data_IF_092266242762
#
_entry.id   IF_092266242762
#
_cell.length_a   1.000
_cell.length_b   1.000
_cell.length_c   1.000
_cell.angle_alpha   90.00
_cell.angle_beta   90.00
_cell.angle_gamma   90.00
#
_symmetry.space_group_name_H-M   'P 1'
#
loop_
_entity.id
_entity.type
_entity.pdbx_description
1 polymer ?
#
# COMPACT_ATOMS: atom_id res chain seq x y z
N UNK A 1 -7.19 0.61 -17.17
CA UNK A 1 -6.07 0.91 -17.28
C UNK A 1 -5.81 1.56 -15.89
N UNK A 2 -6.51 3.00 -16.05
CA UNK A 2 -6.07 3.61 -14.78
C UNK A 2 -6.57 3.23 -13.14
N UNK A 3 -7.56 2.35 -13.43
CA UNK A 3 -7.86 2.14 -11.81
C UNK A 3 -7.23 0.83 -11.62
N UNK A 4 -6.57 0.09 -12.89
CA UNK A 4 -5.27 -1.24 -12.14
C UNK A 4 -4.30 -0.21 -11.36
N UNK A 5 -3.58 0.42 -12.22
CA UNK A 5 -2.93 1.60 -11.52
C UNK A 5 -3.02 2.52 -10.24
N UNK A 6 -4.32 2.77 -10.03
CA UNK A 6 -4.59 3.72 -8.61
C UNK A 6 -4.58 2.25 -7.34
N UNK A 7 -5.27 1.22 -8.29
CA UNK A 7 -5.04 -0.25 -7.18
C UNK A 7 -3.42 -0.61 -6.76
N UNK A 8 -2.80 -0.26 -7.77
CA UNK A 8 -1.51 -0.88 -7.53
C UNK A 8 -0.52 0.10 -6.77
N UNK A 9 -0.80 1.62 -7.33
CA UNK A 9 -0.91 2.53 -6.44
C UNK A 9 -1.03 2.60 -4.40
N UNK A 10 -1.85 2.47 -4.19
CA UNK A 10 -2.72 1.97 -2.87
C UNK A 10 -2.04 0.92 -2.30
N UNK A 11 -2.25 -0.15 -3.02
CA UNK A 11 -1.53 -1.44 -2.66
C UNK A 11 -0.31 -1.28 -2.04
N UNK A 12 1.04 -0.89 -3.08
CA UNK A 12 2.84 -0.17 -2.88
C UNK A 12 2.39 0.24 -1.46
N UNK A 13 1.61 1.38 -1.57
CA UNK A 13 1.56 2.24 -0.20
C UNK A 13 1.19 1.72 0.99
N UNK A 14 0.00 1.05 1.13
CA UNK A 14 -0.32 0.27 2.21
C UNK A 14 0.53 -1.10 2.54
N UNK A 15 1.25 -1.43 1.46
CA UNK A 15 2.51 -2.63 1.82
C UNK A 15 3.32 -1.53 2.73
N UNK A 16 4.05 -0.87 2.19
CA UNK A 16 5.00 0.04 2.58
C UNK A 16 4.50 0.49 4.14
N UNK A 17 3.53 0.88 4.19
CA UNK A 17 2.68 1.51 5.64
C UNK A 17 3.14 0.24 6.40
N UNK A 18 2.37 -0.90 5.95
CA UNK A 18 2.60 -2.35 6.95
C UNK A 18 4.15 -3.04 7.48
N UNK A 19 5.10 -2.51 6.48
CA UNK A 19 6.51 -3.35 6.48
C UNK A 19 7.59 -1.95 7.64
N UNK A 20 6.88 -0.75 7.35
CA UNK A 20 7.57 0.42 8.35
C UNK A 20 6.97 0.50 9.95
N UNK A 21 5.88 0.09 9.56
CA UNK A 21 5.21 -0.72 11.04
C UNK A 21 5.93 -1.60 11.84
N UNK A 22 6.07 -0.96 13.40
CA UNK A 22 7.21 -1.58 14.11
C UNK A 22 7.15 -3.02 14.33
N UNK A 23 6.35 -3.57 14.58
CA UNK A 23 5.70 -5.14 14.69
C UNK A 23 5.93 -5.78 13.59
N UNK A 24 6.14 -5.37 12.34
CA UNK A 24 6.81 -5.85 11.20
C UNK A 24 7.42 -5.82 10.64
N UNK A 25 8.25 -4.44 11.13
CA UNK A 25 9.77 -4.15 11.29
C UNK A 25 10.79 -5.36 11.66
N UNK A 26 10.61 -6.34 12.49
CA UNK A 26 10.67 -6.84 13.76
C UNK A 26 11.01 -8.24 13.19
N UNK A 27 10.17 -8.88 12.27
CA UNK A 27 9.75 -9.73 11.50
C UNK A 27 10.40 -9.94 10.23
N UNK A 28 10.39 -8.76 9.59
CA UNK A 28 11.34 -8.60 7.82
C UNK A 28 12.12 -7.31 8.11
N UNK A 29 13.40 -7.40 8.74
CA UNK A 29 14.44 -6.14 8.93
C UNK A 29 14.61 -5.55 7.63
N UNK A 30 14.49 -4.32 7.12
CA UNK A 30 15.00 -3.56 6.64
C UNK A 30 15.99 -2.48 6.42
N UNK A 31 16.85 -2.86 5.20
CA UNK A 31 17.78 -1.51 5.34
C UNK A 31 17.56 -0.09 5.58
N UNK A 32 18.12 0.94 6.39
CA UNK A 32 18.12 2.17 6.72
C UNK A 32 17.97 2.87 5.34
N UNK A 33 18.34 2.56 4.51
CA UNK A 33 18.00 2.89 2.64
C UNK A 33 16.67 2.82 2.46
N UNK A 34 16.42 1.12 2.48
CA UNK A 34 14.90 0.93 2.11
C UNK A 34 13.93 2.00 2.68
N UNK A 35 14.00 1.63 3.99
CA UNK A 35 13.32 2.69 5.41
C UNK A 35 12.39 4.04 4.58
N UNK A 36 13.67 4.80 3.98
CA UNK A 36 13.42 6.33 3.45
C UNK A 36 12.32 5.89 1.89
N UNK A 37 13.05 5.55 1.47
CA UNK A 37 12.43 5.05 0.16
C UNK A 37 10.92 4.28 0.27
N UNK A 38 10.83 3.37 1.46
CA UNK A 38 9.07 3.37 1.88
C UNK A 38 8.12 4.14 2.16
N UNK A 39 9.19 5.02 3.05
CA UNK A 39 7.98 6.44 3.65
C UNK A 39 7.84 7.45 2.32
N UNK A 40 9.22 7.61 1.64
CA UNK A 40 8.47 8.35 0.60
C UNK A 40 7.00 7.79 -0.38
N UNK A 41 7.50 6.41 -0.51
CA UNK A 41 6.11 5.36 -1.14
C UNK A 41 4.80 5.39 -0.46
N UNK A 42 5.25 5.38 0.57
CA UNK A 42 3.66 5.80 1.43
C UNK A 42 2.84 6.55 1.19
N UNK A 43 3.11 8.44 0.93
CA UNK A 43 3.41 9.71 0.56
C UNK A 43 3.12 9.52 -0.60
N UNK A 44 3.68 9.33 -1.59
CA UNK A 44 3.57 9.41 -2.77
C UNK A 44 2.64 8.68 -3.68
N UNK A 45 2.23 7.29 -3.52
CA UNK A 45 1.85 6.17 -3.96
C UNK A 45 0.36 6.79 -3.64
N UNK A 46 -0.66 6.95 -2.70
CA UNK A 46 -1.95 8.06 -2.60
C UNK A 46 -2.05 8.91 -3.39
N UNK A 47 -1.17 9.82 -3.55
CA UNK A 47 -1.08 11.71 -3.64
C UNK A 47 -0.61 11.06 -5.73
N UNK A 48 -0.48 10.12 -6.14
CA UNK A 48 -0.34 9.11 -7.61
C UNK A 48 -1.46 9.35 -7.98
N UNK A 49 -2.15 8.36 -7.02
CA UNK A 49 -3.02 7.89 -7.35
C UNK A 49 -4.40 8.79 -7.48
N UNK A 50 -4.66 9.45 -6.63
CA UNK A 50 -5.97 10.57 -6.52
C UNK A 50 -5.38 11.58 -7.72
N UNK A 51 -4.35 12.44 -8.35
CA UNK A 51 -3.46 13.29 -9.38
C UNK A 51 -3.98 12.17 -10.43
N UNK A 52 -3.84 10.86 -11.16
CA UNK A 52 -4.48 9.99 -11.69
C UNK A 52 -6.40 9.86 -12.26
N UNK A 53 -7.03 9.73 -10.78
CA UNK A 53 -8.08 9.69 -10.57
C UNK A 53 -8.89 11.18 -11.28
N UNK A 54 -8.59 11.96 -10.53
CA UNK A 54 -8.81 13.89 -10.99
C UNK A 54 -8.28 14.06 -12.19
N UNK A 55 -7.45 13.50 -13.30
CA UNK A 55 -7.34 13.85 -14.50
C UNK A 55 -8.70 13.84 -15.46
N UNK A 56 -9.78 12.91 -15.02
CA UNK A 56 -10.62 12.44 -15.82
C UNK A 56 -12.08 13.27 -15.46
N UNK A 57 -12.31 13.06 -14.29
CA UNK A 57 -13.96 13.25 -13.53
C UNK A 57 -13.48 13.33 -12.01
N UNK A 58 -13.64 14.52 -11.90
CA UNK A 58 -13.19 14.91 -10.28
C UNK A 58 -14.44 13.66 -9.12
N UNK A 59 -15.57 13.52 -9.46
CA UNK A 59 -16.34 12.86 -8.59
C UNK A 59 -16.06 11.53 -8.65
N UNK A 60 -16.35 11.02 -10.15
CA UNK A 60 -16.08 9.53 -10.10
C UNK A 60 -14.45 9.22 -9.56
N UNK A 61 -13.48 9.79 -10.11
CA UNK A 61 -12.00 9.87 -9.86
C UNK A 61 -12.08 9.65 -7.62
N UNK A 62 -12.87 10.81 -7.46
CA UNK A 62 -12.95 10.62 -5.44
C UNK A 62 -13.42 8.88 -5.21
N UNK A 63 -14.74 8.84 -5.84
CA UNK A 63 -14.91 7.56 -5.45
C UNK A 63 -14.06 6.43 -5.74
N UNK A 64 -13.67 6.31 -7.09
CA UNK A 64 -12.79 5.28 -7.28
C UNK A 64 -11.44 5.46 -6.36
N UNK A 65 -10.99 6.37 -6.19
CA UNK A 65 -9.69 6.69 -4.87
C UNK A 65 -9.97 5.91 -3.78
N UNK A 66 -11.09 6.35 -3.53
CA UNK A 66 -11.49 5.66 -1.99
C UNK A 66 -11.91 4.33 -2.09
N UNK A 67 -12.74 3.72 -3.56
CA UNK A 67 -13.19 2.00 -3.32
C UNK A 67 -12.13 1.44 -3.51
N UNK A 68 -10.62 1.88 -4.59
CA UNK A 68 -10.15 1.08 -4.95
C UNK A 68 -8.53 1.07 -3.74
N UNK A 69 -8.61 2.22 -3.02
CA UNK A 69 -8.22 2.40 -1.70
C UNK A 69 -8.42 0.94 -0.49
N UNK A 70 -9.99 1.23 -0.29
CA UNK A 70 -10.23 0.27 0.88
C UNK A 70 -9.99 -1.19 0.23
N UNK A 71 -10.30 -1.49 -1.47
CA UNK A 71 -9.77 -2.88 -2.05
C UNK A 71 -8.70 -3.06 -1.44
N UNK A 72 -7.76 -1.97 -1.68
CA UNK A 72 -6.17 -2.46 -1.95
C UNK A 72 -5.62 -2.85 0.02
N UNK A 73 -6.17 -1.94 0.25
CA UNK A 73 -6.29 -1.96 2.03
C UNK A 73 -6.09 -3.17 2.43
N UNK A 74 -7.46 -3.74 2.11
CA UNK A 74 -7.91 -5.42 2.74
C UNK A 74 -7.26 -5.96 2.20
N UNK A 75 -7.00 -5.65 0.68
CA UNK A 75 -6.04 -7.28 -0.06
C UNK A 75 -4.66 -7.00 0.73
N UNK A 76 -3.65 -6.20 0.82
CA UNK A 76 -2.53 -6.14 1.55
C UNK A 76 -2.86 -6.79 2.90
N UNK A 77 -3.86 -5.76 4.06
CA UNK A 77 -3.84 -6.72 4.65
C UNK A 77 -3.97 -8.50 5.48
N UNK A 78 -4.49 -8.96 4.20
CA UNK A 78 -5.38 -10.08 4.42
C UNK A 78 -3.34 -10.72 4.41
N UNK A 79 -3.31 -10.08 2.90
CA UNK A 79 -1.99 -10.92 2.07
C UNK A 79 -0.85 -10.70 3.43
N UNK A 80 -0.71 -9.69 4.33
CA UNK A 80 0.41 -9.49 5.63
C UNK A 80 -0.05 -10.64 6.89
N UNK A 81 -1.29 -10.66 6.60
CA UNK A 81 -1.67 -11.60 7.96
C UNK A 81 -1.05 -13.11 7.61
N UNK A 82 -1.77 -14.08 6.67
CA UNK A 82 -0.82 -15.17 5.84
C UNK A 82 0.56 -14.81 6.16
N UNK A 83 1.41 -13.54 5.52
CA UNK A 83 2.99 -13.90 5.17
C UNK A 83 2.96 -13.86 6.96
N UNK A 84 2.76 -13.05 7.85
CA UNK A 84 3.26 -13.39 9.38
C UNK A 84 3.09 -14.49 9.82
N UNK A 85 1.57 -15.15 9.80
CA UNK A 85 1.17 -16.17 10.22
C UNK A 85 2.26 -17.73 9.47
N UNK A 86 2.51 -17.55 8.65
CA UNK A 86 3.55 -18.38 7.47
C UNK A 86 5.17 -18.44 8.41
N UNK A 87 5.46 -17.10 8.76
CA UNK A 87 6.67 -16.90 9.35
C UNK A 87 6.96 -17.48 10.70
N UNK A 88 5.69 -17.06 11.49
CA UNK A 88 5.53 -17.72 12.92
C UNK A 88 5.58 -18.89 13.23
N UNK A 89 5.17 -20.04 11.96
CA UNK A 89 5.68 -21.19 11.90
C UNK A 89 6.50 -21.63 11.47
N UNK A 90 7.41 -21.38 10.91
CA UNK A 90 8.75 -21.88 10.96
C UNK A 90 9.78 -21.38 11.93
N UNK A 91 10.51 -22.84 11.90
CA UNK A 91 11.09 -22.88 13.37
C UNK A 91 12.31 -22.17 13.24
#
# INVERSE_FOLDING_TARGET
>A
MISLCVFVAWACAFWAHERLQPRTCKLFPLAQSQRKAYQLLRFCGPVLALFLCLYRDFEKGLLYWFGLGALAGLAVSVLMAILKHTQSRLP
#
